data_IF_091032891344
#
_entry.id   IF_091032891344
#
_cell.length_a   1.000
_cell.length_b   1.000
_cell.length_c   1.000
_cell.angle_alpha   90.00
_cell.angle_beta   90.00
_cell.angle_gamma   90.00
#
_symmetry.space_group_name_H-M   'P 1'
#
loop_
_entity.id
_entity.type
_entity.pdbx_description
1 polymer ?
#
# COMPACT_ATOMS: atom_id res chain seq x y z
N UNK A 1 8.01 3.58 36.99
CA UNK A 1 9.32 3.75 37.81
C UNK A 1 10.30 3.88 36.87
N UNK A 2 10.94 4.66 36.83
CA UNK A 2 11.94 5.95 37.52
C UNK A 2 11.97 7.15 36.05
N UNK A 3 12.34 8.20 36.77
CA UNK A 3 12.10 9.07 37.75
C UNK A 3 11.57 10.50 37.48
N UNK A 4 11.72 11.14 39.01
CA UNK A 4 10.53 12.91 38.92
C UNK A 4 11.46 13.97 38.34
N UNK A 5 10.75 15.02 37.75
CA UNK A 5 10.72 16.60 38.41
C UNK A 5 12.21 16.81 38.67
N UNK A 6 12.65 18.38 37.46
CA UNK A 6 13.37 18.84 37.99
C UNK A 6 12.89 20.14 36.75
N UNK A 7 12.21 21.32 37.24
CA UNK A 7 12.42 22.78 37.22
C UNK A 7 12.04 23.13 35.66
N UNK A 8 11.27 23.67 35.65
CA UNK A 8 11.27 25.50 35.44
C UNK A 8 12.19 26.13 35.76
N UNK A 9 12.85 27.22 35.08
CA UNK A 9 13.64 27.85 34.52
C UNK A 9 14.58 28.37 33.60
N UNK A 10 14.10 27.60 32.26
CA UNK A 10 14.63 28.50 30.89
C UNK A 10 13.89 28.92 30.33
N UNK A 11 13.33 30.24 30.83
CA UNK A 11 12.01 30.86 29.67
C UNK A 11 12.71 31.58 28.71
N UNK A 12 12.29 31.40 27.82
CA UNK A 12 12.69 32.54 26.50
C UNK A 12 14.02 32.58 25.23
N UNK A 13 14.70 31.50 25.96
CA UNK A 13 15.97 31.09 24.91
C UNK A 13 15.96 30.17 24.02
N UNK A 14 15.35 28.87 24.58
CA UNK A 14 15.17 27.80 23.65
C UNK A 14 14.14 27.30 22.78
N UNK A 15 13.29 28.28 22.64
CA UNK A 15 11.88 28.35 21.81
C UNK A 15 12.54 27.96 20.15
N UNK A 16 13.66 28.13 20.02
CA UNK A 16 14.44 27.52 18.60
C UNK A 16 15.12 26.61 18.18
N UNK A 17 15.27 26.02 19.28
CA UNK A 17 16.27 24.88 19.02
C UNK A 17 15.34 23.60 19.69
N UNK A 18 13.67 23.39 19.65
CA UNK A 18 12.89 22.23 19.62
C UNK A 18 12.08 22.04 18.48
N UNK A 19 12.82 21.49 17.21
CA UNK A 19 12.03 21.31 16.28
C UNK A 19 13.26 19.70 15.57
N UNK A 20 14.00 19.36 16.27
CA UNK A 20 14.77 17.59 16.01
C UNK A 20 13.34 16.93 16.28
N UNK A 21 12.29 17.00 16.32
CA UNK A 21 11.51 15.88 16.93
C UNK A 21 12.05 14.89 15.41
N UNK A 22 12.67 13.84 16.01
CA UNK A 22 13.36 12.29 15.19
C UNK A 22 11.96 12.10 15.18
N UNK A 23 10.76 12.52 14.92
CA UNK A 23 9.54 11.57 14.41
C UNK A 23 9.99 10.25 13.09
N UNK A 24 10.28 9.38 13.62
CA UNK A 24 10.42 7.91 12.84
C UNK A 24 8.77 7.85 12.93
N UNK A 25 8.24 7.97 11.38
CA UNK A 25 7.08 7.79 10.73
C UNK A 25 6.63 6.24 10.86
N UNK A 26 5.94 5.84 12.27
CA UNK A 26 5.76 4.80 13.07
C UNK A 26 5.11 4.06 11.31
N UNK A 27 4.69 4.41 10.28
CA UNK A 27 3.98 3.84 9.02
C UNK A 27 5.08 2.98 8.24
N UNK A 28 6.27 4.18 8.61
CA UNK A 28 7.53 3.99 7.53
C UNK A 28 8.49 2.64 8.04
N UNK A 29 8.87 2.86 9.70
CA UNK A 29 9.59 1.47 10.02
C UNK A 29 8.36 0.52 10.05
N UNK A 30 7.11 0.29 9.71
CA UNK A 30 6.77 -0.80 9.46
C UNK A 30 6.70 -1.05 8.62
N UNK A 31 6.57 -0.36 7.26
CA UNK A 31 6.81 -0.81 5.67
C UNK A 31 8.18 -1.07 5.18
N UNK A 32 9.17 -0.37 6.32
CA UNK A 32 10.35 -1.06 6.14
C UNK A 32 10.68 -2.45 6.91
N UNK A 33 10.12 -2.71 7.81
CA UNK A 33 10.42 -3.94 8.77
C UNK A 33 9.73 -5.06 7.13
N UNK A 34 8.68 -4.70 6.58
CA UNK A 34 8.12 -5.69 6.06
C UNK A 34 8.90 -5.77 4.61
N UNK A 35 9.08 -4.83 4.03
CA UNK A 35 10.78 -4.85 3.14
C UNK A 35 12.16 -5.51 3.80
N UNK A 36 12.45 -5.86 4.54
CA UNK A 36 13.31 -6.38 5.03
C UNK A 36 12.83 -7.89 5.59
N UNK A 37 11.98 -8.32 6.06
CA UNK A 37 11.26 -9.78 6.16
C UNK A 37 11.51 -10.26 5.16
N UNK A 38 10.62 -9.46 3.53
CA UNK A 38 10.51 -10.08 2.02
C UNK A 38 11.89 -10.25 2.26
N UNK A 39 12.70 -9.84 1.92
CA UNK A 39 14.51 -9.93 1.37
C UNK A 39 15.10 -11.04 2.09
N UNK A 40 14.49 -11.03 3.52
CA UNK A 40 15.09 -12.32 4.47
C UNK A 40 14.32 -13.79 4.25
N UNK A 41 13.22 -13.95 3.50
CA UNK A 41 12.48 -14.47 2.71
C UNK A 41 11.33 -14.91 3.68
N UNK A 42 11.19 -14.02 4.87
CA UNK A 42 10.35 -14.94 5.80
C UNK A 42 9.05 -13.69 5.73
N UNK A 43 8.33 -14.77 4.81
CA UNK A 43 6.90 -14.12 3.61
C UNK A 43 6.07 -13.73 4.66
N UNK A 44 5.85 -14.47 5.91
CA UNK A 44 4.23 -14.59 7.00
C UNK A 44 4.42 -13.39 7.46
N UNK A 45 6.09 -13.31 7.98
CA UNK A 45 6.31 -11.99 8.76
C UNK A 45 5.93 -10.43 7.84
N UNK A 46 6.65 -10.59 6.68
CA UNK A 46 6.22 -9.31 5.23
C UNK A 46 4.81 -9.14 5.07
N UNK A 47 4.37 -10.47 5.22
CA UNK A 47 2.85 -10.35 5.06
C UNK A 47 2.12 -9.69 5.82
N UNK A 48 2.56 -10.20 7.16
CA UNK A 48 1.47 -9.72 8.43
C UNK A 48 2.05 -7.81 8.94
N UNK A 49 3.41 -6.92 8.54
CA UNK A 49 3.61 -6.01 8.65
C UNK A 49 2.47 -5.32 7.32
N UNK A 50 3.02 -5.78 6.02
CA UNK A 50 1.60 -4.85 4.92
C UNK A 50 0.61 -4.95 5.09
N UNK A 51 -0.25 -6.20 5.61
CA UNK A 51 -1.43 -6.05 5.87
C UNK A 51 -1.81 -5.00 6.80
N UNK A 52 -1.16 -4.70 7.53
CA UNK A 52 -1.34 -3.56 9.04
C UNK A 52 -1.61 -2.66 8.60
N UNK A 53 -0.63 -1.52 7.53
CA UNK A 53 -0.17 -0.52 7.03
C UNK A 53 -1.77 0.60 6.56
N UNK A 54 -2.72 -0.64 5.31
CA UNK A 54 -3.68 -0.10 5.13
C UNK A 54 -4.82 -0.11 6.24
N UNK A 55 -5.08 -0.83 7.21
CA UNK A 55 -5.86 -1.15 8.08
C UNK A 55 -5.20 -0.07 9.36
N UNK A 56 -4.01 0.28 9.81
CA UNK A 56 -4.21 1.00 10.50
C UNK A 56 -3.71 3.07 10.15
N UNK A 57 -3.13 2.52 8.95
CA UNK A 57 -2.66 4.15 8.39
C UNK A 57 -3.37 4.21 6.67
N UNK A 58 -4.55 3.85 6.65
CA UNK A 58 -5.27 4.24 5.19
C UNK A 58 -4.93 5.16 4.17
N UNK A 59 -4.47 6.60 5.28
CA UNK A 59 -4.30 7.69 4.88
C UNK A 59 -2.88 7.47 4.22
N UNK A 60 -1.68 6.61 4.50
CA UNK A 60 -0.70 6.73 4.31
C UNK A 60 -0.01 6.78 3.05
N UNK A 61 0.66 7.18 2.08
CA UNK A 61 1.81 7.08 1.19
C UNK A 61 1.90 5.46 0.95
N UNK A 62 1.69 4.73 1.92
CA UNK A 62 2.78 3.50 1.79
C UNK A 62 1.34 2.71 1.55
N UNK A 63 0.44 3.04 2.08
CA UNK A 63 -0.41 1.84 2.09
C UNK A 63 -0.68 1.27 0.54
N UNK A 64 -1.03 1.95 -0.67
CA UNK A 64 -1.23 1.65 -1.82
C UNK A 64 0.02 0.33 -1.83
N UNK A 65 1.08 1.45 -1.92
CA UNK A 65 2.56 -0.11 -2.30
C UNK A 65 2.37 -1.30 -1.20
N UNK A 66 1.77 -1.29 0.02
CA UNK A 66 2.03 -2.26 0.88
C UNK A 66 0.87 -3.39 0.42
N UNK A 67 -0.46 -2.92 -0.35
CA UNK A 67 -1.63 -3.53 -0.56
C UNK A 67 -1.15 -4.22 -2.31
N UNK A 68 -0.53 -3.64 -2.76
CA UNK A 68 0.32 -4.39 -4.03
C UNK A 68 1.35 -5.53 -3.50
N UNK A 69 2.24 -4.78 -2.70
CA UNK A 69 2.71 -6.36 -2.21
C UNK A 69 2.55 -7.47 -1.63
N UNK A 70 1.07 -7.16 -1.17
CA UNK A 70 0.34 -8.57 -0.35
C UNK A 70 -0.08 -9.18 -1.53
N UNK A 71 -0.98 -8.36 -2.70
CA UNK A 71 -1.38 -9.20 -3.79
C UNK A 71 -0.05 -9.89 -4.66
N UNK A 72 1.22 -9.40 -4.65
CA UNK A 72 2.42 -10.14 -5.39
C UNK A 72 2.38 -11.20 -4.17
N UNK A 73 3.05 -11.21 -3.25
CA UNK A 73 2.99 -12.48 -2.15
C UNK A 73 2.16 -13.53 -2.23
N UNK A 74 0.43 -13.03 -1.99
CA UNK A 74 -0.61 -14.30 -2.82
C UNK A 74 -0.53 -14.86 -3.93
N UNK A 75 -0.12 -14.08 -5.08
CA UNK A 75 -0.04 -14.63 -6.31
C UNK A 75 1.20 -15.19 -6.49
N UNK A 76 2.30 -15.27 -6.10
CA UNK A 76 3.60 -15.36 -6.19
C UNK A 76 4.08 -16.70 -5.30
N UNK A 77 3.93 -16.37 -4.14
CA UNK A 77 4.65 -17.17 -3.66
C UNK A 77 3.67 -17.63 -2.84
N UNK A 78 2.52 -17.79 -1.92
CA UNK A 78 1.19 -18.45 -1.53
C UNK A 78 0.28 -19.19 -2.57
N UNK A 79 1.08 -18.92 -4.06
CA UNK A 79 -0.05 -19.92 -5.08
C UNK A 79 -1.64 -19.16 -4.97
N UNK A 80 -1.86 -18.55 -4.57
CA UNK A 80 -3.53 -18.25 -3.95
C UNK A 80 -3.49 -16.77 -5.19
N UNK A 81 -4.21 -17.61 -6.34
CA UNK A 81 -4.55 -16.48 -7.07
C UNK A 81 -6.25 -15.46 -6.96
N UNK A 82 -7.03 -15.92 -6.23
CA UNK A 82 -8.33 -15.73 -5.42
C UNK A 82 -7.93 -13.91 -4.46
N UNK A 83 -7.05 -14.37 -3.58
CA UNK A 83 -6.84 -13.42 -2.52
C UNK A 83 -5.93 -12.64 -3.29
N UNK A 84 -4.61 -13.02 -4.19
CA UNK A 84 -4.48 -11.78 -5.23
C UNK A 84 -5.25 -10.88 -5.77
N UNK A 85 -6.18 -11.42 -6.05
CA UNK A 85 -7.56 -10.87 -7.26
C UNK A 85 -8.05 -10.32 -6.57
N UNK A 86 -8.34 -10.38 -4.78
CA UNK A 86 -8.82 -9.57 -4.26
C UNK A 86 -8.24 -8.04 -3.14
N UNK A 87 -7.08 -8.82 -2.87
CA UNK A 87 -6.13 -7.87 -2.55
C UNK A 87 -5.82 -6.35 -3.40
N UNK A 88 -5.79 -7.04 -4.66
CA UNK A 88 -4.89 -5.66 -6.06
C UNK A 88 -7.05 -5.29 -6.24
N UNK A 89 -7.98 -5.57 -6.17
CA UNK A 89 -9.66 -4.40 -6.42
C UNK A 89 -9.47 -4.15 -4.99
N UNK A 90 -8.79 -4.31 -3.97
CA UNK A 90 -9.07 -3.54 -2.62
C UNK A 90 -8.08 -2.31 -2.80
N UNK A 91 -7.07 -2.31 -3.27
CA UNK A 91 -6.05 -1.30 -4.18
C UNK A 91 -6.75 -0.27 -5.02
N UNK A 92 -7.26 -0.85 -6.07
CA UNK A 92 -7.80 -0.09 -7.08
C UNK A 92 -9.15 0.51 -6.61
N UNK A 93 -9.83 0.17 -5.62
CA UNK A 93 -11.22 0.76 -4.91
C UNK A 93 -10.73 1.72 -3.78
N UNK A 94 -10.15 1.16 -3.24
CA UNK A 94 -9.09 2.84 -2.11
C UNK A 94 -8.47 3.47 -2.44
N UNK A 95 -7.29 3.47 -3.48
CA UNK A 95 -6.72 4.33 -4.23
C UNK A 95 -6.46 4.24 -5.13
N UNK A 96 -7.52 4.76 -5.91
CA UNK A 96 -7.64 4.62 -7.91
C UNK A 96 -6.56 5.82 -8.32
N UNK A 97 -6.08 6.36 -8.04
CA UNK A 97 -5.07 7.69 -7.82
C UNK A 97 -3.89 7.34 -7.47
N UNK A 98 -3.62 6.41 -7.19
CA UNK A 98 -2.02 5.90 -7.01
C UNK A 98 -1.20 5.69 -7.72
N UNK A 99 0.06 5.80 -7.65
CA UNK A 99 1.03 5.11 -8.78
C UNK A 99 1.24 3.51 -8.89
N UNK A 100 0.33 3.05 -8.12
CA UNK A 100 -0.11 1.49 -7.87
C UNK A 100 -0.96 1.08 -8.92
N UNK A 101 -1.86 1.76 -8.73
CA UNK A 101 -2.62 1.49 -9.83
C UNK A 101 -2.98 1.04 -10.99
N UNK A 102 -2.12 1.67 -11.87
CA UNK A 102 -2.32 0.56 -12.90
C UNK A 102 -1.72 -0.51 -13.08
N UNK A 103 -0.46 -0.92 -12.43
CA UNK A 103 0.27 -1.98 -12.36
C UNK A 103 -1.17 -3.28 -11.85
N UNK A 104 -1.53 -2.51 -10.44
CA UNK A 104 -2.11 -3.77 -10.02
C UNK A 104 -3.41 -4.24 -11.08
N UNK A 105 -3.72 -3.25 -11.32
CA UNK A 105 -4.65 -3.43 -12.49
C UNK A 105 -4.53 -5.00 -13.45
N UNK A 106 -3.41 -4.42 -13.89
CA UNK A 106 -2.68 -5.69 -14.93
C UNK A 106 -1.97 -6.61 -14.37
N UNK A 107 -1.41 -6.68 -13.27
CA UNK A 107 -1.79 -8.22 -12.52
C UNK A 107 -2.84 -8.94 -11.86
N UNK A 108 -4.16 -7.82 -11.74
CA UNK A 108 -4.99 -8.74 -11.30
C UNK A 108 -6.11 -9.12 -12.82
N UNK A 109 -5.68 -8.52 -13.90
CA UNK A 109 -6.30 -8.88 -14.69
C UNK A 109 -5.53 -10.35 -15.21
N UNK A 110 -3.92 -10.15 -15.50
CA UNK A 110 -3.49 -11.18 -15.93
C UNK A 110 -3.87 -11.95 -15.15
N UNK A 111 -4.05 -12.58 -13.59
CA UNK A 111 -4.19 -13.46 -13.02
C UNK A 111 -6.01 -14.00 -13.26
N UNK A 112 -7.14 -13.23 -13.51
CA UNK A 112 -7.94 -13.22 -13.99
C UNK A 112 -8.20 -14.40 -15.39
N UNK A 113 -7.43 -13.57 -16.51
CA UNK A 113 -7.01 -14.28 -17.97
C UNK A 113 -6.77 -15.77 -17.13
N UNK A 114 -5.67 -15.71 -16.88
CA UNK A 114 -5.17 -17.25 -16.94
C UNK A 114 -5.46 -18.31 -16.30
N UNK A 115 -6.02 -17.58 -14.86
CA UNK A 115 -6.24 -18.53 -13.32
C UNK A 115 -7.89 -19.31 -13.57
N UNK A 116 -8.96 -18.43 -13.97
CA UNK A 116 -10.49 -17.94 -13.58
C UNK A 116 -11.03 -18.64 -15.44
N UNK A 117 -10.80 -18.22 -16.39
CA UNK A 117 -10.74 -18.29 -17.80
C UNK A 117 -12.23 -17.04 -17.70
N UNK A 118 -12.18 -16.07 -16.87
CA UNK A 118 -13.10 -15.28 -16.78
C UNK A 118 -12.57 -14.08 -17.61
N UNK A 119 -12.52 -13.96 -19.40
CA UNK A 119 -12.62 -13.01 -19.96
C UNK A 119 -13.81 -11.80 -19.68
N UNK A 120 -15.02 -12.09 -19.29
CA UNK A 120 -15.95 -10.80 -18.87
C UNK A 120 -15.41 -10.01 -17.28
N UNK A 121 -14.89 -10.41 -16.55
CA UNK A 121 -14.80 -9.71 -15.70
C UNK A 121 -13.26 -8.94 -15.56
N UNK A 122 -12.69 -9.33 -16.67
CA UNK A 122 -11.45 -7.91 -16.81
C UNK A 122 -11.82 -6.80 -17.34
N UNK A 123 -12.38 -7.06 -18.50
CA UNK A 123 -12.97 -6.04 -19.28
C UNK A 123 -14.11 -5.24 -18.87
N UNK A 124 -14.73 -5.47 -17.40
CA UNK A 124 -16.06 -4.51 -16.56
C UNK A 124 -15.31 -3.84 -15.53
N UNK A 125 -13.96 -4.04 -15.17
CA UNK A 125 -13.02 -3.31 -14.73
C UNK A 125 -12.64 -2.38 -15.34
N UNK A 126 -12.76 -1.83 -16.55
CA UNK A 126 -12.08 -0.69 -17.34
C UNK A 126 -13.15 0.21 -17.17
N UNK A 127 -14.65 -0.03 -17.55
CA UNK A 127 -15.43 0.62 -17.56
C UNK A 127 -15.77 0.95 -16.13
N UNK A 128 -15.31 0.73 -15.11
CA UNK A 128 -15.58 1.74 -13.61
C UNK A 128 -14.74 2.39 -13.00
N UNK A 129 -13.60 2.06 -13.46
CA UNK A 129 -11.87 2.77 -13.03
C UNK A 129 -12.06 3.94 -14.11
N UNK A 130 -12.05 4.24 -15.62
CA UNK A 130 -12.03 4.99 -16.26
C UNK A 130 -12.97 6.46 -16.01
N UNK A 131 -13.92 6.24 -14.63
CA UNK A 131 -14.86 7.26 -14.90
C UNK A 131 -14.73 9.26 -14.20
N UNK A 132 -13.23 8.47 -13.47
CA UNK A 132 -12.62 10.29 -13.73
C UNK A 132 -11.29 10.35 -14.21
N UNK A 133 -10.91 9.71 -15.35
CA UNK A 133 -9.85 10.21 -16.30
C UNK A 133 -10.28 10.30 -17.89
N UNK A 134 -10.64 11.93 -17.96
CA UNK A 134 -10.60 12.42 -19.34
C UNK A 134 -9.93 11.43 -20.10
N UNK A 135 -10.42 10.22 -20.57
CA UNK A 135 -9.34 9.59 -21.97
C UNK A 135 -9.57 10.67 -23.45
N UNK A 136 -8.74 11.44 -23.52
CA UNK A 136 -8.94 12.32 -24.38
C UNK A 136 -8.61 11.58 -25.89
N UNK A 137 -9.56 10.88 -26.22
CA UNK A 137 -9.92 10.09 -27.46
C UNK A 137 -9.34 10.94 -28.50
N UNK A 138 -8.09 11.03 -28.94
CA UNK A 138 -6.98 12.00 -29.84
C UNK A 138 -7.27 10.56 -31.06
N UNK A 139 -7.75 9.30 -30.98
CA UNK A 139 -7.24 8.24 -31.92
C UNK A 139 -8.94 7.36 -32.71
N UNK A 140 -9.56 8.41 -32.89
CA UNK A 140 -10.76 8.02 -34.32
C UNK A 140 -10.30 9.40 -35.22
N UNK A 141 -9.81 8.62 -36.46
CA UNK A 141 -9.48 9.24 -37.64
C UNK A 141 -11.03 9.40 -38.22
#
# INVERSE_FOLDING_TARGET
MRPCAARLFIAAASLLLFLVSACSDPVRERFERAEKAFLEKKMDAALADYRSIPTDFPQSRYAPTALLRQGDLFGSYYRNAEAAVEVYGSLLFNYPGSSEAPLALTRRAEIRLLHFFDYASAVGTWNASGRNTPVSNKWTA
#
